data_IF_051449382331
#
_entry.id   IF_051449382331
#
_cell.length_a   1.000
_cell.length_b   1.000
_cell.length_c   1.000
_cell.angle_alpha   90.00
_cell.angle_beta   90.00
_cell.angle_gamma   90.00
#
_symmetry.space_group_name_H-M   'P 1'
#
loop_
_entity.id
_entity.type
_entity.pdbx_description
1 polymer ?
#
# COMPACT_ATOMS: atom_id res chain seq x y z
N UNK A 1 8.77 -76.78 -10.59
CA UNK A 1 7.48 -77.99 -10.62
C UNK A 1 7.26 -77.01 -8.71
N UNK A 2 6.22 -76.57 -8.57
CA UNK A 2 6.06 -76.44 -7.26
C UNK A 2 5.27 -77.64 -6.51
N UNK A 3 5.90 -77.87 -5.87
CA UNK A 3 4.84 -79.12 -4.50
C UNK A 3 4.16 -78.48 -3.45
N UNK A 4 3.04 -78.95 -3.48
CA UNK A 4 2.06 -79.03 -2.50
C UNK A 4 2.38 -78.73 -0.90
N UNK A 5 2.25 -78.28 -0.18
CA UNK A 5 2.46 -79.09 1.31
C UNK A 5 1.86 -79.98 1.66
N UNK A 6 1.37 -80.82 0.89
CA UNK A 6 0.81 -81.87 1.66
C UNK A 6 1.95 -83.13 0.51
N UNK A 7 2.27 -82.95 -0.26
CA UNK A 7 3.68 -83.35 -1.26
C UNK A 7 4.74 -83.64 -0.24
N UNK A 8 5.10 -82.22 -0.23
CA UNK A 8 6.22 -81.82 0.81
C UNK A 8 6.26 -82.57 2.21
N UNK A 9 4.85 -82.54 3.03
CA UNK A 9 4.85 -83.42 4.21
C UNK A 9 5.25 -84.81 3.69
N UNK A 10 4.41 -85.81 2.50
CA UNK A 10 4.78 -87.04 2.53
C UNK A 10 6.40 -87.07 2.36
N UNK A 11 6.63 -86.52 1.45
CA UNK A 11 8.48 -86.94 1.24
C UNK A 11 9.29 -86.06 2.35
N UNK A 12 8.91 -85.16 2.72
CA UNK A 12 10.47 -84.75 4.03
C UNK A 12 10.08 -85.01 5.18
N UNK A 13 8.73 -85.92 5.73
CA UNK A 13 8.35 -85.92 6.94
C UNK A 13 9.22 -87.41 7.26
N UNK A 14 9.31 -88.42 6.37
CA UNK A 14 9.66 -89.52 6.75
C UNK A 14 11.78 -89.46 7.09
N UNK A 15 12.05 -88.31 6.25
CA UNK A 15 13.88 -87.94 5.87
C UNK A 15 14.11 -86.76 7.39
N UNK A 16 13.39 -86.56 8.31
CA UNK A 16 13.26 -85.82 9.03
C UNK A 16 12.94 -86.59 10.45
N UNK A 17 12.10 -87.42 10.32
CA UNK A 17 12.08 -88.48 11.48
C UNK A 17 13.56 -89.25 11.88
N UNK A 18 14.23 -89.29 10.36
CA UNK A 18 15.66 -90.11 10.59
C UNK A 18 16.43 -89.32 11.00
N UNK A 19 16.85 -87.99 11.27
CA UNK A 19 17.54 -86.86 11.49
C UNK A 19 18.14 -87.37 13.15
N UNK A 20 18.97 -86.80 13.69
CA UNK A 20 19.65 -87.30 14.96
C UNK A 20 19.71 -85.94 15.42
N UNK A 21 19.39 -85.58 17.01
CA UNK A 21 18.87 -84.88 17.85
C UNK A 21 19.99 -83.63 17.49
N UNK A 22 20.99 -83.06 16.64
CA UNK A 22 21.68 -82.16 16.92
C UNK A 22 21.65 -81.72 15.60
N UNK A 23 21.26 -82.40 14.53
CA UNK A 23 20.64 -81.86 13.32
C UNK A 23 19.28 -81.50 13.48
N UNK A 24 18.66 -82.31 13.82
CA UNK A 24 17.04 -81.59 14.06
C UNK A 24 16.81 -80.50 15.24
N UNK A 25 17.83 -79.82 15.94
CA UNK A 25 18.00 -78.59 16.55
C UNK A 25 18.10 -77.53 15.93
N UNK A 26 18.83 -77.74 14.49
CA UNK A 26 18.79 -76.48 13.42
C UNK A 26 17.67 -76.29 13.15
N UNK A 27 16.97 -77.51 12.52
CA UNK A 27 15.55 -76.92 12.14
C UNK A 27 14.33 -76.69 12.98
N UNK A 28 14.52 -76.76 14.22
CA UNK A 28 13.55 -76.54 15.71
C UNK A 28 14.11 -74.80 15.28
N UNK A 29 15.60 -74.28 15.93
CA UNK A 29 16.04 -73.23 15.89
C UNK A 29 15.24 -72.41 14.57
N UNK A 30 15.41 -72.47 13.72
CA UNK A 30 14.72 -72.24 12.22
C UNK A 30 13.20 -71.78 12.47
N UNK A 31 12.74 -73.14 13.02
CA UNK A 31 11.56 -72.71 13.24
C UNK A 31 10.56 -71.65 14.07
N UNK A 32 12.01 -71.61 15.31
CA UNK A 32 11.45 -70.81 16.19
C UNK A 32 11.72 -69.50 15.69
N UNK A 33 12.64 -69.48 15.53
CA UNK A 33 12.53 -67.74 14.55
C UNK A 33 12.10 -67.16 13.41
N UNK A 34 11.61 -68.22 12.49
CA UNK A 34 10.42 -68.19 11.52
C UNK A 34 9.21 -67.40 12.70
N UNK A 35 8.80 -68.85 13.50
CA UNK A 35 7.35 -67.96 13.94
C UNK A 35 7.77 -66.41 14.67
N UNK A 36 8.74 -66.36 16.09
CA UNK A 36 9.23 -65.18 15.94
C UNK A 36 8.50 -63.96 14.88
N UNK A 37 9.53 -64.23 14.32
CA UNK A 37 9.41 -63.11 12.42
C UNK A 37 7.78 -63.37 12.50
N UNK A 38 7.22 -64.40 12.39
CA UNK A 38 5.61 -64.10 12.05
C UNK A 38 4.72 -63.56 13.00
N UNK A 39 5.29 -63.61 14.37
CA UNK A 39 5.08 -62.68 15.67
C UNK A 39 4.79 -61.47 15.80
N UNK A 40 6.32 -61.05 14.76
CA UNK A 40 6.64 -59.68 15.15
C UNK A 40 6.04 -58.67 13.85
N UNK A 41 5.51 -59.58 12.45
CA UNK A 41 4.90 -58.95 11.22
C UNK A 41 3.49 -58.42 11.62
N UNK A 42 3.48 -57.00 11.40
CA UNK A 42 2.52 -56.42 11.48
C UNK A 42 0.90 -56.67 10.28
N UNK A 43 1.76 -57.43 9.27
CA UNK A 43 0.61 -57.99 8.44
C UNK A 43 0.21 -59.00 8.65
N UNK A 44 0.41 -59.97 9.85
CA UNK A 44 -0.25 -61.24 10.22
C UNK A 44 -0.86 -61.40 11.31
N UNK A 45 -0.91 -59.85 11.85
CA UNK A 45 -2.10 -59.51 13.27
C UNK A 45 -3.20 -58.87 12.89
N UNK A 46 -3.79 -59.75 13.30
CA UNK A 46 -5.69 -59.16 13.11
C UNK A 46 -6.07 -58.59 14.40
N UNK A 47 -6.92 -57.25 14.10
CA UNK A 47 -7.96 -57.38 15.41
C UNK A 47 -9.34 -58.56 15.50
N UNK A 48 -9.90 -58.09 16.67
CA UNK A 48 -11.13 -58.52 16.74
C UNK A 48 -12.12 -58.51 15.52
N UNK A 49 -12.06 -57.54 14.63
CA UNK A 49 -13.11 -57.17 13.79
C UNK A 49 -12.04 -57.87 12.27
N UNK A 50 -11.04 -58.51 12.59
CA UNK A 50 -10.40 -59.13 10.99
C UNK A 50 -9.58 -58.61 10.04
N UNK A 51 -9.76 -57.07 10.72
CA UNK A 51 -8.57 -56.11 10.17
C UNK A 51 -6.97 -56.46 10.52
N UNK A 52 -5.95 -55.83 9.81
CA UNK A 52 -4.81 -56.37 9.78
C UNK A 52 -3.73 -54.93 10.86
N UNK A 53 -3.46 -55.46 11.72
CA UNK A 53 -3.03 -54.09 12.57
C UNK A 53 -2.13 -53.03 11.47
N UNK A 54 -1.34 -53.88 10.37
CA UNK A 54 -0.72 -53.03 9.03
C UNK A 54 -1.54 -51.93 8.62
N UNK A 55 -3.10 -52.27 8.47
CA UNK A 55 -4.10 -51.45 7.44
C UNK A 55 -4.51 -50.74 8.95
N UNK A 56 -4.76 -51.09 10.01
CA UNK A 56 -4.96 -49.80 10.85
C UNK A 56 -4.00 -48.71 11.44
N UNK A 57 -2.89 -49.31 11.20
CA UNK A 57 -1.36 -48.00 11.50
C UNK A 57 -1.64 -47.47 9.96
N UNK A 58 -1.79 -47.79 9.05
CA UNK A 58 -1.94 -46.78 7.85
C UNK A 58 -3.07 -45.92 8.02
N UNK A 59 -4.35 -46.64 8.59
CA UNK A 59 -5.20 -45.72 8.23
C UNK A 59 -5.14 -44.15 9.65
N UNK A 60 -4.03 -44.93 10.87
CA UNK A 60 -4.13 -43.82 11.88
C UNK A 60 -2.90 -42.59 10.98
N UNK A 61 -2.22 -43.44 10.29
CA UNK A 61 -1.14 -42.30 9.67
C UNK A 61 -1.96 -41.17 8.91
N UNK A 62 -2.65 -42.04 7.93
CA UNK A 62 -3.87 -40.97 7.07
C UNK A 62 -4.28 -40.08 8.00
N UNK A 63 -4.89 -40.20 8.98
CA UNK A 63 -5.81 -39.38 9.67
C UNK A 63 -4.64 -38.56 10.13
N UNK A 64 -3.71 -38.83 11.22
CA UNK A 64 -2.86 -37.77 11.49
C UNK A 64 -2.15 -36.93 10.34
N UNK A 65 -1.58 -37.58 9.47
CA UNK A 65 -1.33 -36.40 8.09
C UNK A 65 -2.52 -35.73 7.79
N UNK A 66 -3.70 -36.22 7.59
CA UNK A 66 -4.88 -35.09 7.13
C UNK A 66 -5.20 -34.25 8.15
N UNK A 67 -5.15 -34.35 9.46
CA UNK A 67 -4.93 -33.27 10.36
C UNK A 67 -3.76 -32.57 10.59
N UNK A 68 -2.45 -32.87 10.71
CA UNK A 68 -1.87 -32.53 10.52
C UNK A 68 -1.67 -31.06 8.96
N UNK A 69 -2.38 -31.74 7.64
CA UNK A 69 -2.55 -30.70 6.72
C UNK A 69 -3.44 -29.84 7.12
N UNK A 70 -4.56 -30.17 7.58
CA UNK A 70 -5.51 -29.17 8.09
C UNK A 70 -5.02 -28.31 9.01
N UNK A 71 -4.24 -28.35 9.89
CA UNK A 71 -3.27 -27.42 10.92
C UNK A 71 -2.53 -26.64 10.25
N UNK A 72 -2.00 -27.20 9.57
CA UNK A 72 -0.69 -25.97 8.44
C UNK A 72 -1.81 -25.26 7.81
N UNK A 73 -3.08 -25.98 7.39
CA UNK A 73 -3.57 -24.92 6.31
C UNK A 73 -4.36 -23.63 7.21
N UNK A 74 -4.81 -24.12 8.29
CA UNK A 74 -5.38 -23.48 9.57
C UNK A 74 -4.26 -22.44 9.91
N UNK A 75 -3.55 -22.72 10.06
CA UNK A 75 -1.90 -21.76 10.51
C UNK A 75 -1.43 -20.71 9.55
N UNK A 76 -1.75 -21.19 8.20
CA UNK A 76 -1.53 -20.34 6.68
C UNK A 76 -2.35 -19.28 6.73
N UNK A 77 -3.49 -19.75 6.45
CA UNK A 77 -4.81 -18.95 6.72
C UNK A 77 -4.95 -18.18 7.81
N UNK A 78 -4.93 -18.20 9.12
CA UNK A 78 -4.63 -17.18 10.43
C UNK A 78 -3.94 -16.25 10.11
N UNK A 79 -2.58 -17.04 9.56
CA UNK A 79 -1.11 -16.12 9.57
C UNK A 79 -1.60 -15.06 7.91
N UNK A 80 -2.08 -15.54 6.77
CA UNK A 80 -2.33 -14.48 5.67
C UNK A 80 -3.83 -13.65 6.82
N UNK A 81 -4.38 -13.57 7.27
CA UNK A 81 -6.04 -13.36 7.61
C UNK A 81 -5.71 -12.17 9.00
N UNK A 82 -4.16 -12.58 9.58
CA UNK A 82 -3.29 -11.52 10.52
C UNK A 82 -2.59 -10.37 9.46
N UNK A 83 -2.20 -11.25 8.51
CA UNK A 83 -1.78 -10.24 7.24
C UNK A 83 -2.34 -9.60 6.37
N UNK A 84 -3.55 -9.45 6.17
CA UNK A 84 -4.62 -9.20 5.73
C UNK A 84 -5.76 -8.42 6.63
N UNK A 85 -5.28 -8.35 8.26
CA UNK A 85 -5.88 -7.42 8.66
C UNK A 85 -4.74 -6.00 8.34
N UNK A 86 -5.28 -5.08 7.88
CA UNK A 86 -5.25 -3.52 8.10
C UNK A 86 -3.89 -3.00 7.65
N UNK A 87 -3.26 -3.40 6.59
CA UNK A 87 -2.79 -2.15 5.81
C UNK A 87 -3.85 -1.54 5.67
N UNK A 88 -4.57 -0.69 6.11
CA UNK A 88 -6.02 0.25 5.71
C UNK A 88 -5.17 1.21 4.83
N UNK A 89 -5.29 0.92 3.30
CA UNK A 89 -5.23 1.87 2.21
C UNK A 89 -5.93 2.99 2.55
N UNK A 90 -5.09 3.75 3.16
CA UNK A 90 -5.34 4.93 3.88
C UNK A 90 -5.45 5.75 1.75
N UNK A 91 -6.67 6.37 1.96
CA UNK A 91 -7.09 6.93 0.39
C UNK A 91 -6.35 8.66 1.12
N UNK A 92 -5.84 9.19 0.24
CA UNK A 92 -5.30 10.75 0.02
C UNK A 92 -6.20 11.66 -0.77
N UNK A 93 -6.58 12.57 -0.06
CA UNK A 93 -7.65 13.38 -1.16
C UNK A 93 -6.93 14.59 -1.14
N UNK A 94 -6.36 14.94 -2.27
CA UNK A 94 -5.81 16.13 -2.94
C UNK A 94 -6.17 17.60 -2.42
N UNK A 95 -5.84 18.27 -1.81
CA UNK A 95 -6.98 19.61 -1.60
C UNK A 95 -5.45 20.50 -2.12
N UNK A 96 -4.12 20.49 -1.86
CA UNK A 96 -3.38 21.31 -2.25
C UNK A 96 -2.31 20.97 -2.65
N UNK A 97 -1.15 21.10 -3.98
CA UNK A 97 -0.16 20.61 -3.88
C UNK A 97 1.25 21.55 -3.83
N UNK A 98 1.94 21.87 -4.01
CA UNK A 98 3.45 22.23 -3.93
C UNK A 98 4.76 21.58 -4.81
N UNK A 99 5.68 22.24 -5.36
CA UNK A 99 6.96 21.54 -5.87
C UNK A 99 7.81 22.50 -5.75
N UNK A 100 8.69 22.81 -5.30
CA UNK A 100 9.93 23.68 -5.52
C UNK A 100 10.97 23.44 -5.96
N UNK A 101 11.61 23.61 -6.94
CA UNK A 101 13.03 23.45 -7.54
C UNK A 101 13.96 24.52 -6.98
N UNK A 102 14.96 24.23 -6.79
CA UNK A 102 15.91 24.69 -5.98
C UNK A 102 17.51 24.66 -6.30
N UNK A 103 18.27 25.48 -5.96
CA UNK A 103 19.76 24.86 -5.77
C UNK A 103 20.43 25.89 -4.85
N UNK A 104 21.33 25.20 -4.46
CA UNK A 104 22.15 25.52 -3.24
C UNK A 104 22.90 27.26 -3.71
N UNK A 105 23.25 27.07 -5.31
CA UNK A 105 23.97 28.53 -5.55
C UNK A 105 22.93 29.73 -5.76
N UNK A 106 21.44 28.99 -6.40
CA UNK A 106 20.50 30.35 -6.93
C UNK A 106 19.47 30.47 -5.41
N UNK A 107 19.05 29.41 -4.43
CA UNK A 107 17.72 29.49 -4.24
C UNK A 107 16.81 28.91 -4.88
N UNK A 108 15.63 29.24 -4.13
CA UNK A 108 14.07 28.81 -4.84
C UNK A 108 14.39 29.59 -5.80
N UNK A 109 14.26 28.77 -7.50
CA UNK A 109 14.02 29.18 -8.63
C UNK A 109 12.73 29.03 -8.98
N UNK A 110 12.09 28.16 -8.43
CA UNK A 110 10.35 27.98 -9.36
C UNK A 110 9.50 27.45 -8.42
N UNK A 111 8.29 27.39 -8.48
CA UNK A 111 7.38 26.81 -7.47
C UNK A 111 6.64 26.50 -8.70
N UNK A 112 6.08 25.08 -8.67
CA UNK A 112 4.81 24.65 -9.14
C UNK A 112 3.92 25.45 -7.95
N UNK A 113 2.65 24.99 -8.22
CA UNK A 113 1.47 25.33 -7.00
C UNK A 113 0.27 25.45 -7.55
N UNK A 114 -0.38 23.97 -6.80
CA UNK A 114 -2.26 24.02 -7.31
C UNK A 114 -2.84 23.67 -5.86
N UNK A 115 -4.09 24.69 -5.77
CA UNK A 115 -5.29 24.15 -4.61
C UNK A 115 -6.03 23.06 -5.88
N UNK A 116 -6.06 21.93 -5.07
CA UNK A 116 -6.94 20.63 -6.14
C UNK A 116 -8.31 20.73 -5.10
N UNK A 117 -9.10 20.40 -6.18
CA UNK A 117 -10.54 20.33 -5.64
C UNK A 117 -10.61 18.74 -5.63
N UNK A 118 -10.82 18.54 -4.13
CA UNK A 118 -11.16 17.73 -3.59
C UNK A 118 -12.10 16.32 -4.39
N UNK A 119 -11.07 14.97 -4.29
CA UNK A 119 -12.41 14.07 -4.92
C UNK A 119 -13.59 14.05 -4.14
N UNK A 120 -14.23 12.93 -3.93
CA UNK A 120 -15.44 12.30 -3.11
C UNK A 120 -15.34 12.09 -2.11
N UNK A 121 -15.38 12.65 -1.00
CA UNK A 121 -15.35 11.93 0.73
C UNK A 121 -15.75 11.00 0.76
N UNK A 122 -15.45 9.88 1.49
CA UNK A 122 -15.43 8.22 1.26
C UNK A 122 -17.10 8.74 2.09
N UNK A 123 -17.78 7.69 2.14
CA UNK A 123 -19.01 7.58 3.43
C UNK A 123 -18.49 7.42 4.83
N UNK A 124 -18.92 8.17 5.67
CA UNK A 124 -18.61 8.19 6.72
C UNK A 124 -17.41 8.56 7.58
N UNK A 125 -16.49 9.70 6.03
CA UNK A 125 -15.67 10.51 6.61
C UNK A 125 -16.08 12.17 6.53
N UNK A 126 -17.19 12.30 6.53
CA UNK A 126 -17.53 13.84 6.54
C UNK A 126 -17.01 14.96 6.78
N UNK A 127 -17.47 14.34 8.77
CA UNK A 127 -17.20 14.75 9.87
C UNK A 127 -15.39 15.25 10.03
N UNK A 128 -14.97 13.90 9.71
CA UNK A 128 -13.44 13.13 9.78
C UNK A 128 -12.62 14.89 8.79
N UNK A 129 -13.14 14.63 7.52
CA UNK A 129 -12.67 15.83 6.73
C UNK A 129 -12.47 17.05 7.14
N UNK A 130 -13.92 17.41 7.45
CA UNK A 130 -14.34 18.96 7.92
C UNK A 130 -13.57 19.13 8.74
N UNK A 131 -13.50 18.47 10.26
CA UNK A 131 -12.59 18.98 11.07
C UNK A 131 -11.17 19.09 10.98
N UNK A 132 -10.36 18.42 10.11
CA UNK A 132 -8.99 18.42 10.09
C UNK A 132 -8.75 19.33 9.04
N UNK A 133 -9.77 19.96 7.85
CA UNK A 133 -9.62 21.26 6.91
C UNK A 133 -9.94 22.40 7.96
N UNK A 134 -10.83 22.06 9.07
CA UNK A 134 -10.94 23.26 10.13
C UNK A 134 -9.19 23.46 10.96
N UNK A 135 -8.66 22.25 11.08
CA UNK A 135 -7.58 22.44 11.85
C UNK A 135 -6.23 22.86 11.62
N UNK A 136 -6.71 22.74 10.22
CA UNK A 136 -5.20 22.92 9.55
C UNK A 136 -5.29 24.18 8.43
N UNK A 137 -5.90 23.31 7.34
CA UNK A 137 -5.15 24.45 6.29
C UNK A 137 -6.33 25.02 5.70
N UNK A 138 -7.93 24.71 5.96
CA UNK A 138 -8.65 25.53 6.23
C UNK A 138 -9.33 25.83 4.87
N UNK A 139 -8.93 25.21 3.78
CA UNK A 139 -9.38 24.56 2.36
C UNK A 139 -10.84 23.96 2.56
N UNK A 140 -11.74 24.40 2.21
CA UNK A 140 -12.71 23.60 2.33
C UNK A 140 -12.95 22.08 1.40
N UNK A 141 -13.95 21.26 2.44
CA UNK A 141 -14.14 20.13 1.58
C UNK A 141 -14.69 20.04 0.57
N UNK A 142 -15.40 20.88 0.01
CA UNK A 142 -15.91 21.18 -1.45
C UNK A 142 -14.99 21.80 -2.47
N UNK A 143 -13.87 21.94 -2.41
CA UNK A 143 -12.73 22.68 -2.49
C UNK A 143 -12.87 24.54 -2.45
N UNK A 144 -11.41 25.33 -2.60
CA UNK A 144 -11.66 26.28 -2.73
C UNK A 144 -12.17 26.59 -3.74
N UNK A 145 -12.59 27.91 -4.08
CA UNK A 145 -13.35 28.51 -5.54
C UNK A 145 -12.20 28.41 -6.57
N UNK A 146 -11.10 28.92 -6.50
CA UNK A 146 -9.86 28.98 -7.44
C UNK A 146 -9.28 27.16 -7.49
N UNK A 147 -9.68 26.08 -6.96
CA UNK A 147 -8.79 25.08 -6.90
C UNK A 147 -9.52 24.29 -8.21
N UNK A 148 -8.39 23.94 -8.74
CA UNK A 148 -8.57 23.17 -10.14
C UNK A 148 -8.91 21.54 -9.96
N UNK A 149 -10.28 21.64 -10.76
CA UNK A 149 -10.92 20.00 -10.83
C UNK A 149 -10.04 19.37 -12.08
N UNK A 150 -9.08 19.55 -12.93
CA UNK A 150 -8.46 18.58 -13.85
C UNK A 150 -7.04 17.97 -13.60
N UNK A 151 -7.40 16.51 -12.95
CA UNK A 151 -6.46 16.17 -12.61
C UNK A 151 -5.60 15.67 -13.47
N UNK A 152 -6.35 15.26 -14.58
CA UNK A 152 -5.27 14.96 -16.20
C UNK A 152 -4.23 16.57 -16.75
N UNK A 153 -4.56 17.69 -16.01
CA UNK A 153 -4.23 18.78 -16.24
C UNK A 153 -2.76 19.16 -15.27
N UNK A 154 -3.24 18.79 -14.45
CA UNK A 154 -2.49 18.39 -13.13
C UNK A 154 -1.31 17.45 -13.59
N UNK A 155 -1.41 16.57 -14.00
CA UNK A 155 -0.29 15.52 -14.56
C UNK A 155 0.43 15.73 -15.44
N UNK A 156 -0.04 16.50 -16.36
CA UNK A 156 0.80 17.41 -17.68
C UNK A 156 1.45 18.16 -17.22
N UNK A 157 0.93 19.36 -16.23
CA UNK A 157 1.68 20.50 -15.84
C UNK A 157 2.55 20.08 -14.39
N UNK A 158 2.72 18.62 -13.72
CA UNK A 158 3.68 18.01 -12.81
C UNK A 158 4.68 17.46 -13.64
N UNK A 159 4.15 16.74 -14.53
CA UNK A 159 5.37 16.15 -15.57
C UNK A 159 6.18 16.85 -16.49
N UNK A 160 5.90 18.18 -16.79
CA UNK A 160 6.43 19.21 -17.23
C UNK A 160 7.50 20.11 -16.31
N UNK A 161 6.92 20.47 -15.29
CA UNK A 161 7.59 21.02 -14.32
C UNK A 161 8.91 20.25 -13.64
N UNK A 162 8.73 18.62 -13.64
CA UNK A 162 9.91 17.63 -13.33
C UNK A 162 10.71 17.03 -14.27
N UNK A 163 10.56 17.03 -15.24
CA UNK A 163 11.47 16.82 -16.63
C UNK A 163 12.69 17.40 -16.34
N UNK A 164 13.54 17.01 -16.54
CA UNK A 164 14.60 17.53 -17.13
C UNK A 164 14.93 17.72 -18.07
N UNK A 165 16.31 18.19 -18.81
CA UNK A 165 16.61 18.46 -19.68
C UNK A 165 17.30 17.00 -21.08
N UNK A 166 17.32 16.10 -19.81
CA UNK A 166 17.53 14.73 -20.82
C UNK A 166 15.99 14.21 -21.18
N UNK A 167 14.95 14.57 -20.40
CA UNK A 167 13.67 13.93 -20.96
C UNK A 167 12.78 13.31 -19.39
N UNK A 168 13.50 12.81 -18.47
CA UNK A 168 13.60 12.04 -17.57
C UNK A 168 12.74 12.95 -16.61
N UNK A 169 12.12 12.17 -15.42
CA UNK A 169 11.21 12.93 -14.31
C UNK A 169 12.32 12.80 -12.90
N UNK A 170 12.51 14.27 -12.91
CA UNK A 170 13.38 14.23 -11.17
C UNK A 170 12.67 13.43 -10.14
N UNK A 171 13.45 12.66 -9.03
CA UNK A 171 12.62 12.24 -7.92
C UNK A 171 12.06 13.68 -6.97
N UNK A 172 11.41 13.69 -6.34
CA UNK A 172 10.88 14.69 -5.71
C UNK A 172 10.93 14.37 -4.31
N UNK A 173 11.19 15.12 -3.08
CA UNK A 173 11.59 15.12 -1.47
C UNK A 173 10.64 15.87 -0.69
N UNK A 174 10.52 15.16 0.36
CA UNK A 174 9.77 15.38 1.41
C UNK A 174 9.72 14.99 2.45
N UNK A 175 9.34 15.40 3.85
CA UNK A 175 9.79 15.32 4.93
C UNK A 175 9.32 13.43 5.54
N UNK A 176 9.78 12.21 6.08
CA UNK A 176 9.57 11.38 6.45
C UNK A 176 7.84 11.31 6.93
N UNK A 177 7.74 12.28 7.80
CA UNK A 177 6.15 12.16 8.06
C UNK A 177 4.98 12.18 6.96
N UNK A 178 5.62 12.82 5.74
CA UNK A 178 4.58 13.44 4.60
C UNK A 178 4.58 12.28 3.49
N UNK A 179 5.85 11.69 3.62
CA UNK A 179 6.22 10.86 2.39
C UNK A 179 4.68 9.72 2.25
N UNK A 180 4.21 8.93 3.08
CA UNK A 180 2.96 7.93 2.35
C UNK A 180 1.99 8.98 2.19
N UNK A 181 1.81 9.91 2.42
CA UNK A 181 0.39 10.92 1.54
C UNK A 181 1.10 11.45 0.98
N UNK A 182 2.11 11.70 0.54
CA UNK A 182 2.96 12.74 -0.73
C UNK A 182 2.62 11.36 -2.11
N UNK A 183 2.84 10.04 -1.65
CA UNK A 183 2.60 9.00 -2.78
C UNK A 183 1.23 8.65 -2.62
N UNK A 184 1.14 8.75 -1.97
CA UNK A 184 -0.83 8.55 -1.69
C UNK A 184 -1.81 9.63 -2.83
N UNK A 185 -1.35 10.96 -2.58
CA UNK A 185 -1.29 11.75 -3.25
C UNK A 185 -1.47 11.78 -5.02
N UNK A 186 0.19 11.87 -5.30
CA UNK A 186 0.36 11.48 -6.52
C UNK A 186 -0.39 9.97 -7.36
N UNK A 187 -0.33 9.36 -6.63
CA UNK A 187 -0.91 7.80 -6.92
C UNK A 187 -3.16 8.63 -7.27
N UNK A 188 -3.22 9.07 -6.30
CA UNK A 188 -4.77 9.71 -6.60
C UNK A 188 -4.93 10.63 -7.92
N UNK A 189 -4.00 11.44 -7.83
CA UNK A 189 -4.19 12.54 -9.01
C UNK A 189 -3.82 11.83 -10.18
N UNK A 190 -2.60 11.06 -10.38
CA UNK A 190 -2.83 9.67 -11.62
C UNK A 190 -3.97 9.59 -11.94
N UNK A 191 -4.39 8.56 -10.91
CA UNK A 191 -5.66 7.49 -10.90
C UNK A 191 -6.46 8.07 -11.62
N UNK A 192 -6.72 9.15 -11.49
CA UNK A 192 -7.83 9.99 -11.77
C UNK A 192 -8.03 10.97 -13.25
N UNK A 193 -6.54 11.64 -13.75
CA UNK A 193 -5.90 11.84 -14.69
C UNK A 193 -5.62 11.36 -16.20
N UNK A 194 -6.09 10.13 -15.78
CA UNK A 194 -6.07 9.13 -17.20
C UNK A 194 -4.82 8.17 -17.29
N UNK A 195 -3.81 8.29 -16.44
CA UNK A 195 -2.52 7.50 -16.51
C UNK A 195 -2.36 6.75 -15.11
N UNK A 196 -2.70 5.41 -15.99
CA UNK A 196 -2.55 3.83 -15.01
C UNK A 196 -1.13 3.47 -15.03
N UNK A 197 -0.45 4.35 -16.14
CA UNK A 197 0.50 2.60 -16.90
C UNK A 197 1.95 3.63 -16.46
N UNK A 198 2.34 4.61 -15.84
CA UNK A 198 3.42 4.99 -15.29
C UNK A 198 4.39 4.66 -14.03
N UNK A 199 5.42 4.53 -14.01
CA UNK A 199 6.02 4.20 -12.51
C UNK A 199 5.62 5.65 -11.69
N UNK A 200 4.65 5.77 -10.71
CA UNK A 200 4.44 6.75 -9.92
C UNK A 200 5.70 7.94 -9.63
N UNK A 201 5.99 8.52 -9.36
CA UNK A 201 7.19 9.47 -9.19
C UNK A 201 8.18 8.92 -7.87
N UNK A 202 9.44 9.18 -8.18
CA UNK A 202 10.45 8.74 -6.80
C UNK A 202 10.22 9.91 -5.40
N UNK A 203 9.62 9.23 -4.90
CA UNK A 203 9.75 10.19 -3.41
C UNK A 203 10.51 10.00 -2.54
N UNK A 204 11.50 11.14 -1.69
CA UNK A 204 12.67 10.16 -1.20
C UNK A 204 12.79 11.29 0.15
N UNK A 205 12.98 11.12 0.85
CA UNK A 205 13.28 11.81 2.34
C UNK A 205 14.44 12.86 1.88
N UNK A 206 13.80 14.35 2.52
CA UNK A 206 14.42 15.37 2.32
C UNK A 206 15.81 15.44 3.28
N UNK A 207 15.43 14.83 4.52
CA UNK A 207 16.62 14.88 5.36
C UNK A 207 18.11 14.00 5.36
N UNK A 208 17.39 12.96 4.76
CA UNK A 208 18.45 12.35 3.51
C UNK A 208 19.50 13.01 2.65
N UNK A 209 19.07 13.30 1.65
CA UNK A 209 19.27 14.88 1.10
C UNK A 209 20.24 15.53 2.00
N UNK A 210 19.81 16.17 2.26
CA UNK A 210 20.18 17.15 3.35
C UNK A 210 21.81 16.58 3.94
N UNK A 211 21.59 15.74 4.55
CA UNK A 211 22.90 14.61 4.76
C UNK A 211 23.67 14.36 3.82
N UNK A 212 23.12 14.15 2.49
CA UNK A 212 24.03 13.62 1.78
C UNK A 212 25.08 14.79 1.23
N UNK A 213 24.26 16.28 0.55
CA UNK A 213 24.51 17.15 0.41
C UNK A 213 25.96 17.57 0.89
N UNK A 214 25.87 17.73 2.89
CA UNK A 214 26.48 17.98 4.21
C UNK A 214 27.59 17.15 4.10
N UNK A 215 27.36 16.05 4.04
CA UNK A 215 28.56 15.05 3.72
C UNK A 215 29.64 15.07 1.94
N UNK A 216 29.08 15.62 1.17
CA UNK A 216 29.88 16.01 0.17
C UNK A 216 30.24 16.75 -0.12
N UNK A 217 29.18 18.39 0.44
CA UNK A 217 30.90 19.85 0.72
C UNK A 217 31.75 19.53 1.72
N UNK A 218 31.26 19.41 2.68
CA UNK A 218 32.37 18.76 4.27
C UNK A 218 33.47 17.90 3.87
N UNK A 219 33.47 17.50 2.68
CA UNK A 219 34.64 16.10 2.80
C UNK A 219 34.94 15.64 3.64
N UNK A 220 33.86 15.26 4.57
CA UNK A 220 34.32 15.00 5.74
C UNK A 220 33.43 13.79 5.99
N UNK A 221 33.72 12.51 6.75
CA UNK A 221 32.41 11.51 7.42
C UNK A 221 32.56 12.05 8.49
N UNK A 222 31.01 12.99 8.99
CA UNK A 222 30.68 13.17 10.15
C UNK A 222 29.69 13.12 10.54
N UNK A 223 29.08 12.19 11.29
CA UNK A 223 28.01 11.21 11.62
C UNK A 223 27.34 12.29 12.48
N UNK A 224 27.57 13.63 12.74
CA UNK A 224 26.74 14.25 13.28
C UNK A 224 25.25 13.69 13.25
N UNK A 225 24.28 13.83 14.05
CA UNK A 225 22.72 14.02 14.03
C UNK A 225 22.23 15.34 13.37
N UNK A 226 21.92 15.68 12.06
CA UNK A 226 21.65 16.82 11.38
C UNK A 226 20.19 16.97 11.93
N UNK A 227 19.54 18.04 12.35
CA UNK A 227 18.19 18.15 12.99
C UNK A 227 17.05 18.26 11.67
N UNK A 228 16.27 17.70 11.84
CA UNK A 228 15.27 17.79 11.02
C UNK A 228 15.05 19.07 10.13
N UNK A 229 14.84 18.77 9.02
CA UNK A 229 14.50 19.96 8.07
C UNK A 229 12.88 20.75 8.65
N UNK A 230 12.18 19.47 8.81
CA UNK A 230 11.04 19.70 9.40
C UNK A 230 11.12 21.25 10.89
N UNK A 231 11.95 21.13 11.59
CA UNK A 231 12.45 22.04 12.71
C UNK A 231 13.03 23.17 12.49
N UNK A 232 13.55 22.91 11.72
CA UNK A 232 14.54 23.91 10.78
C UNK A 232 13.60 25.02 10.24
N UNK A 233 12.98 24.55 9.38
CA UNK A 233 11.74 25.36 8.35
C UNK A 233 10.62 26.12 9.58
N UNK A 234 10.66 25.52 11.28
CA UNK A 234 9.87 26.78 11.28
C UNK A 234 10.44 27.68 11.88
N UNK A 235 11.80 28.11 11.57
CA UNK A 235 12.21 29.81 12.14
C UNK A 235 11.78 30.40 10.86
N UNK A 236 10.77 30.02 9.78
CA UNK A 236 10.13 30.75 8.51
C UNK A 236 8.82 30.89 9.06
N UNK A 237 8.23 29.96 9.94
CA UNK A 237 6.44 30.11 10.17
C UNK A 237 5.99 31.16 9.92
N UNK A 238 6.79 32.48 10.49
CA UNK A 238 6.18 34.10 10.70
C UNK A 238 6.36 34.72 9.30
N UNK A 239 7.37 34.42 8.76
CA UNK A 239 7.58 34.76 7.85
C UNK A 239 7.69 34.93 6.08
N UNK A 240 6.37 36.33 5.99
CA UNK A 240 6.05 36.84 5.14
C UNK A 240 5.88 36.76 3.56
N UNK A 241 5.13 36.16 2.82
CA UNK A 241 5.08 36.11 1.14
C UNK A 241 5.63 35.01 1.20
N UNK A 242 5.67 34.01 1.49
CA UNK A 242 6.20 32.43 1.63
C UNK A 242 4.74 31.61 1.22
N UNK A 243 3.39 31.62 1.80
CA UNK A 243 2.52 31.00 1.09
C UNK A 243 1.96 31.36 0.05
N UNK A 244 0.59 30.70 -0.31
CA UNK A 244 0.02 30.69 -1.82
C UNK A 244 -0.87 32.29 -0.73
N UNK A 245 -1.39 32.65 -1.89
CA UNK A 245 -2.59 33.97 -1.27
C UNK A 245 -3.81 33.83 -1.44
N UNK A 246 -4.44 32.14 -1.05
CA UNK A 246 -5.24 31.81 -0.43
C UNK A 246 -5.11 31.68 0.76
N UNK A 247 -4.19 31.32 1.77
CA UNK A 247 -3.78 31.27 3.04
C UNK A 247 -2.59 32.42 3.24
N UNK A 248 -2.29 33.19 2.67
CA UNK A 248 -1.76 34.90 3.02
C UNK A 248 -2.99 35.73 3.43
N UNK A 249 -4.23 35.32 2.90
CA UNK A 249 -5.50 36.26 2.96
C UNK A 249 -6.54 35.34 4.00
N UNK A 250 -6.10 34.36 4.81
CA UNK A 250 -6.62 33.64 5.89
C UNK A 250 -5.35 33.95 6.82
N UNK A 251 -4.25 34.36 7.19
CA UNK A 251 -3.32 34.38 7.80
C UNK A 251 -3.44 33.38 8.36
N UNK A 252 -3.21 32.11 7.40
CA UNK A 252 -3.01 30.59 8.01
C UNK A 252 -1.57 30.11 6.98
N UNK A 253 -0.78 30.33 6.73
CA UNK A 253 0.33 30.08 6.23
C UNK A 253 0.97 28.51 6.74
N UNK A 254 0.97 28.49 8.24
CA UNK A 254 1.77 27.20 8.55
C UNK A 254 1.77 26.06 7.64
N UNK A 255 0.29 25.97 7.22
CA UNK A 255 -0.59 24.38 6.59
C UNK A 255 -0.48 24.76 4.83
N UNK A 256 0.40 26.14 4.45
CA UNK A 256 -0.16 26.04 3.16
C UNK A 256 1.61 25.03 2.93
N UNK A 257 0.81 24.47 1.72
CA UNK A 257 1.81 23.44 0.94
C UNK A 257 3.23 24.99 0.21
N UNK A 258 2.95 25.48 -0.29
CA UNK A 258 3.77 26.66 -0.85
C UNK A 258 4.58 27.05 0.31
N UNK A 259 4.15 27.33 1.31
CA UNK A 259 5.20 28.00 2.25
C UNK A 259 6.35 27.01 3.29
N UNK A 260 5.75 25.64 3.17
CA UNK A 260 6.32 24.33 3.40
C UNK A 260 7.49 24.34 2.70
N UNK A 261 7.24 24.00 1.40
CA UNK A 261 8.47 23.55 0.31
C UNK A 261 9.50 24.59 0.29
N UNK A 262 8.94 26.00 0.26
CA UNK A 262 9.73 27.24 0.13
C UNK A 262 10.80 27.60 1.82
N UNK A 263 10.03 26.64 2.49
CA UNK A 263 10.78 27.08 4.22
C UNK A 263 11.84 25.86 4.17
N UNK A 264 11.54 24.44 3.43
CA UNK A 264 12.63 23.21 3.71
C UNK A 264 13.32 23.46 2.67
N UNK A 265 13.28 24.12 1.52
CA UNK A 265 14.27 24.34 0.58
C UNK A 265 15.14 25.76 1.72
N UNK A 266 14.79 26.62 1.72
CA UNK A 266 15.66 27.89 2.61
C UNK A 266 16.45 26.92 3.92
N UNK A 267 15.87 26.24 3.92
CA UNK A 267 16.56 25.28 5.67
C UNK A 267 17.50 23.95 5.19
N UNK A 268 17.37 23.66 3.70
CA UNK A 268 18.75 22.94 3.37
C UNK A 268 19.80 24.05 2.56
N UNK A 269 19.11 25.38 2.24
CA UNK A 269 20.45 26.24 2.01
C UNK A 269 21.26 26.70 2.80
N UNK A 270 20.53 26.99 3.76
CA UNK A 270 20.93 27.55 5.12
C UNK A 270 22.03 26.20 6.10
N UNK A 271 21.18 25.14 6.17
CA UNK A 271 21.88 24.24 6.19
C UNK A 271 23.53 23.71 5.79
N UNK A 272 23.44 23.61 4.08
CA UNK A 272 24.59 23.75 3.25
C UNK A 272 25.77 25.04 3.43
N UNK A 273 25.00 26.08 3.55
CA UNK A 273 25.58 27.07 3.18
C UNK A 273 27.26 27.17 3.56
N UNK A 274 27.76 26.86 4.79
CA UNK A 274 29.05 26.91 5.59
C UNK A 274 30.23 25.99 4.87
N UNK A 275 29.36 24.94 4.19
CA UNK A 275 30.12 23.88 3.67
C UNK A 275 30.23 24.09 2.41
N UNK A 276 29.75 25.06 1.31
CA UNK A 276 29.67 25.05 0.11
C UNK A 276 30.57 26.79 -0.25
N UNK A 277 30.77 27.77 0.62
CA UNK A 277 30.78 29.29 0.82
C UNK A 277 29.93 29.38 -0.25
N UNK A 278 28.82 29.25 0.09
CA UNK A 278 27.77 29.88 -0.58
C UNK A 278 26.82 30.83 0.39
N UNK A 279 26.61 32.27 0.19
CA UNK A 279 25.95 33.06 0.80
C UNK A 279 23.73 32.37 1.24
N UNK A 280 24.33 32.21 2.65
CA UNK A 280 23.04 31.78 2.73
C UNK A 280 21.93 32.74 2.94
N UNK A 281 20.90 32.62 2.33
CA UNK A 281 19.21 33.67 1.72
C UNK A 281 18.85 34.40 3.44
N UNK A 282 19.26 33.25 4.33
CA UNK A 282 18.56 34.21 5.97
C UNK A 282 19.45 35.26 6.20
N UNK A 283 20.71 35.05 5.66
CA UNK A 283 20.94 36.63 5.76
C UNK A 283 21.06 37.84 5.30
N UNK A 284 20.00 37.29 4.21
CA UNK A 284 19.77 38.55 3.38
C UNK A 284 18.15 38.94 3.95
N UNK A 285 18.00 40.53 4.30
CA UNK A 285 16.08 40.58 4.53
C UNK A 285 15.83 40.41 3.14
N UNK A 286 14.68 39.19 3.29
CA UNK A 286 13.78 39.38 2.37
C UNK A 286 13.26 40.50 1.40
N UNK A 287 13.49 41.76 1.89
CA UNK A 287 12.83 42.96 1.71
C UNK A 287 13.98 43.41 0.26
N UNK A 288 15.24 42.67 0.12
CA UNK A 288 15.71 43.40 -1.02
C UNK A 288 15.91 42.14 -2.40
N UNK A 289 15.55 40.62 -2.15
CA UNK A 289 14.96 40.30 -3.87
C UNK A 289 13.55 40.80 -4.16
N UNK A 290 13.63 41.61 -5.18
CA UNK A 290 12.58 42.25 -6.27
C UNK A 290 10.93 41.33 -6.09
N UNK A 291 10.43 41.62 -5.09
CA UNK A 291 9.05 41.08 -4.90
C UNK A 291 8.61 39.73 -5.23
N UNK A 292 7.45 39.25 -4.32
CA UNK A 292 7.07 37.70 -4.90
C UNK A 292 7.85 37.36 -6.24
N UNK A 293 8.58 36.89 -5.81
CA UNK A 293 8.44 35.68 -7.02
C UNK A 293 7.42 35.57 -8.10
N UNK A 294 7.53 36.17 -9.35
CA UNK A 294 5.88 35.92 -10.13
C UNK A 294 6.02 34.32 -9.54
N UNK A 295 4.48 34.40 -8.89
CA UNK A 295 3.68 32.73 -9.55
C UNK A 295 3.38 32.73 -10.97
N UNK A 296 4.07 31.45 -11.32
CA UNK A 296 3.79 31.25 -12.47
C UNK A 296 2.79 30.30 -12.48
N UNK A 297 0.90 31.12 -12.76
CA UNK A 297 0.30 30.56 -12.93
C UNK A 297 0.44 30.30 -14.21
N UNK A 298 0.10 28.45 -14.22
CA UNK A 298 0.21 28.05 -16.13
C UNK A 298 -0.76 28.24 -16.22
N UNK A 299 -1.17 29.56 -17.02
CA UNK A 299 -2.24 29.82 -17.79
C UNK A 299 -2.44 28.72 -19.31
N UNK A 300 -3.99 28.54 -19.57
CA UNK A 300 -3.89 27.72 -20.65
C UNK A 300 -2.94 28.03 -22.23
N UNK A 301 -2.21 29.44 -22.17
CA UNK A 301 -1.13 29.69 -23.12
C UNK A 301 0.30 28.50 -22.82
N UNK A 302 0.34 28.13 -21.86
CA UNK A 302 1.71 27.40 -21.68
C UNK A 302 1.59 26.08 -21.25
N UNK A 303 -0.05 25.23 -21.39
CA UNK A 303 0.05 23.96 -22.01
C UNK A 303 -0.12 23.98 -23.85
N UNK A 304 -0.05 25.21 -24.54
CA UNK A 304 -0.40 25.07 -26.02
C UNK A 304 1.00 25.16 -26.56
N UNK A 305 1.75 25.68 -25.76
CA UNK A 305 3.29 25.57 -26.09
C UNK A 305 4.71 24.65 -25.61
N UNK A 306 3.83 23.67 -25.04
CA UNK A 306 4.11 22.14 -25.09
C UNK A 306 4.15 21.48 -26.41
N UNK A 307 5.26 21.09 -26.73
CA UNK A 307 5.14 20.52 -27.91
C UNK A 307 4.41 19.35 -28.59
N UNK A 308 3.62 19.38 -29.17
CA UNK A 308 2.97 18.27 -29.58
C UNK A 308 3.61 16.72 -29.40
N UNK A 309 3.30 15.76 -29.38
CA UNK A 309 3.46 14.59 -29.28
C UNK A 309 3.88 13.98 -30.46
N UNK A 310 4.25 14.07 -31.37
CA UNK A 310 4.85 13.13 -32.14
C UNK A 310 5.08 11.85 -31.90
N UNK A 311 4.67 10.67 -31.87
CA UNK A 311 4.52 9.41 -31.51
C UNK A 311 5.74 8.59 -31.39
N UNK A 312 6.75 8.78 -30.99
CA UNK A 312 8.19 7.72 -30.56
C UNK A 312 7.47 6.07 -31.08
N UNK A 313 7.39 5.71 -32.30
CA UNK A 313 7.40 4.57 -32.46
C UNK A 313 8.50 4.10 -32.09
N UNK A 314 8.42 3.21 -30.97
CA UNK A 314 9.24 2.10 -29.85
C UNK A 314 8.82 1.09 -30.98
N UNK A 315 9.62 0.14 -32.08
CA UNK A 315 9.81 -0.52 -32.76
C UNK A 315 9.81 -2.08 -31.49
N UNK A 316 8.93 -2.26 -30.64
CA UNK A 316 9.55 -3.36 -30.01
C UNK A 316 9.28 -4.49 -31.33
N UNK A 317 10.59 -5.48 -31.17
CA UNK A 317 10.60 -6.81 -32.07
C UNK A 317 9.82 -7.46 -30.92
N UNK A 318 8.81 -7.99 -30.95
CA UNK A 318 7.97 -9.40 -30.06
C UNK A 318 8.11 -10.91 -30.38
N UNK A 319 9.47 -10.81 -31.50
CA UNK A 319 9.00 -12.43 -31.98
C UNK A 319 10.35 -12.77 -30.96
N UNK A 320 10.91 -12.35 -29.57
CA UNK A 320 11.42 -13.16 -28.92
C UNK A 320 10.93 -13.30 -27.70
N UNK A 321 9.60 -13.47 -27.08
CA UNK A 321 8.65 -13.45 -25.75
C UNK A 321 8.13 -14.71 -26.08
N UNK A 322 8.81 -16.07 -25.99
CA UNK A 322 7.52 -16.95 -25.52
C UNK A 322 7.19 -17.34 -24.59
N UNK A 323 5.72 -16.56 -24.25
CA UNK A 323 4.85 -17.14 -23.25
C UNK A 323 3.68 -17.28 -23.62
N UNK A 324 3.33 -18.47 -23.70
CA UNK A 324 2.34 -19.32 -23.95
C UNK A 324 1.38 -19.03 -22.79
N UNK A 325 0.20 -18.15 -23.56
CA UNK A 325 -0.98 -17.87 -23.08
C UNK A 325 -1.85 -18.99 -22.61
N UNK A 326 -2.27 -19.30 -21.18
CA UNK A 326 -3.58 -19.45 -20.85
C UNK A 326 -4.72 -19.65 -21.45
N UNK A 327 -5.56 -20.34 -22.08
CA UNK A 327 -6.91 -20.43 -22.83
C UNK A 327 -7.58 -19.95 -21.76
N UNK A 328 -8.49 -18.57 -22.03
CA UNK A 328 -9.31 -17.88 -21.58
C UNK A 328 -10.59 -18.96 -21.98
N UNK A 329 -11.23 -19.58 -20.79
CA UNK A 329 -12.81 -20.14 -21.27
C UNK A 329 -13.79 -18.82 -21.25
N UNK A 330 -14.59 -18.87 -22.76
CA UNK A 330 -15.69 -18.16 -23.50
C UNK A 330 -16.32 -17.25 -21.95
N UNK A 331 -17.12 -16.17 -22.11
CA UNK A 331 -17.81 -15.63 -21.05
C UNK A 331 -19.24 -16.01 -21.37
N UNK A 332 -19.64 -16.39 -20.14
CA UNK A 332 -21.14 -16.28 -19.60
C UNK A 332 -21.96 -15.38 -20.11
N UNK A 333 -23.14 -15.33 -20.92
CA UNK A 333 -23.93 -14.31 -21.03
C UNK A 333 -24.67 -13.96 -19.87
N UNK A 334 -25.07 -12.84 -19.81
CA UNK A 334 -25.85 -12.74 -18.82
C UNK A 334 -27.22 -11.68 -19.31
N UNK A 335 -28.62 -11.88 -18.30
CA UNK A 335 -29.51 -12.05 -18.86
C UNK A 335 -29.99 -10.43 -19.03
N UNK A 336 -31.04 -9.99 -20.12
CA UNK A 336 -31.28 -8.65 -20.39
C UNK A 336 -32.43 -8.60 -19.52
N UNK A 337 -32.38 -6.93 -19.00
CA UNK A 337 -33.55 -6.93 -18.12
C UNK A 337 -34.23 -5.53 -18.77
N UNK A 338 -34.82 -5.84 -19.61
CA UNK A 338 -36.22 -5.25 -19.92
C UNK A 338 -37.53 -5.07 -19.23
N UNK A 339 -37.94 -3.97 -18.78
CA UNK A 339 -38.86 -3.76 -18.41
C UNK A 339 -39.29 -3.86 -16.68
N UNK A 340 -39.33 -2.73 -16.34
CA UNK A 340 -39.87 -2.27 -15.13
C UNK A 340 -41.01 -0.41 -15.35
N UNK A 341 -41.81 -0.77 -14.85
CA UNK A 341 -43.23 0.58 -15.16
C UNK A 341 -42.78 1.55 -14.39
N UNK A 342 -43.14 3.09 -14.88
CA UNK A 342 -42.75 4.22 -13.74
C UNK A 342 -44.18 4.42 -13.37
N UNK A 343 -44.29 3.82 -12.10
CA UNK A 343 -45.24 4.45 -11.04
C UNK A 343 -45.44 4.53 -9.86
N UNK A 344 -44.52 4.72 -9.30
CA UNK A 344 -43.91 4.85 -7.67
C UNK A 344 -43.39 6.18 -7.48
N UNK A 345 -43.12 7.14 -8.17
CA UNK A 345 -42.26 8.83 -7.10
C UNK A 345 -43.44 9.77 -7.04
N UNK A 346 -44.73 9.84 -6.20
CA UNK A 346 -45.40 10.64 -5.67
C UNK A 346 -45.63 10.73 -4.36
N UNK A 347 -45.30 9.34 -4.09
CA UNK A 347 -45.96 9.32 -2.50
C UNK A 347 -45.28 9.87 -1.02
N UNK A 348 -43.83 10.45 -1.33
CA UNK A 348 -42.70 10.65 -0.21
C UNK A 348 -42.76 11.87 0.23
N UNK A 349 -43.11 13.12 -0.81
CA UNK A 349 -43.15 14.49 -0.52
C UNK A 349 -43.60 15.12 0.36
N UNK A 350 -44.49 14.66 0.96
CA UNK A 350 -46.00 15.06 2.18
C UNK A 350 -45.78 14.93 2.87
N UNK A 351 -44.74 14.82 4.20
CA UNK A 351 -44.64 14.40 5.55
C UNK A 351 -43.52 15.11 6.12
N UNK A 352 -42.54 15.31 5.78
CA UNK A 352 -41.56 16.41 6.71
C UNK A 352 -41.79 17.83 6.92
N UNK A 353 -43.29 18.37 6.62
CA UNK A 353 -43.27 19.86 7.00
C UNK A 353 -44.43 19.83 8.30
N UNK A 354 -44.45 19.19 9.35
CA UNK A 354 -45.10 18.94 10.54
C UNK A 354 -44.15 18.68 11.83
N UNK A 355 -42.66 18.95 11.98
CA UNK A 355 -42.56 18.89 13.66
C UNK A 355 -41.31 20.17 14.09
N UNK A 356 -41.73 21.12 13.87
CA UNK A 356 -41.08 22.35 14.16
C UNK A 356 -41.51 23.18 15.14
N UNK A 357 -41.64 22.54 16.38
CA UNK A 357 -42.70 23.24 17.89
C UNK A 357 -42.15 22.58 18.73
N UNK A 358 -41.67 22.65 19.74
CA UNK A 358 -41.17 22.50 21.44
C UNK A 358 -40.13 21.62 21.48
N UNK A 359 -39.17 22.27 22.20
CA UNK A 359 -39.38 22.27 23.44
C UNK A 359 -38.80 21.70 24.66
N UNK A 360 -37.55 21.64 25.42
CA UNK A 360 -37.67 20.75 26.76
C UNK A 360 -37.43 19.75 26.99
N UNK A 361 -36.10 19.29 27.88
CA UNK A 361 -36.16 18.73 28.87
C UNK A 361 -36.07 17.02 28.71
N UNK A 362 -35.25 16.81 29.09
CA UNK A 362 -34.42 15.23 30.16
C UNK A 362 -35.22 13.53 30.05
N UNK A 363 -34.09 13.21 29.77
CA UNK A 363 -33.93 11.93 30.22
C UNK A 363 -32.89 10.63 29.85
N UNK A 364 -32.29 10.19 30.15
CA UNK A 364 -31.46 8.88 30.39
C UNK A 364 -32.36 8.08 29.85
N UNK A 365 -32.02 6.75 29.20
CA UNK A 365 -32.30 5.79 29.18
C UNK A 365 -31.62 4.49 28.36
N UNK A 366 -30.53 3.72 29.31
CA UNK A 366 -29.94 2.68 28.71
C UNK A 366 -30.79 1.87 28.15
N UNK A 367 -30.28 1.21 26.49
CA UNK A 367 -30.60 0.25 25.51
C UNK A 367 -29.71 -0.43 25.47
N UNK A 368 -29.20 -1.64 25.56
CA UNK A 368 -28.18 -1.78 24.78
C UNK A 368 -28.81 -2.84 23.73
N UNK A 369 -28.18 -2.76 22.65
CA UNK A 369 -28.07 -3.51 20.96
C UNK A 369 -26.92 -3.75 20.59
N UNK A 370 -27.09 -5.00 20.22
CA UNK A 370 -25.61 -5.59 19.91
C UNK A 370 -24.88 -4.89 18.39
N UNK A 371 -24.21 -3.94 17.99
CA UNK A 371 -23.65 -3.88 17.15
C UNK A 371 -22.79 -5.09 16.67
N UNK A 372 -23.20 -5.69 15.35
CA UNK A 372 -23.00 -6.02 14.23
C UNK A 372 -21.11 -5.18 14.20
N UNK A 373 -20.74 -5.73 13.80
CA UNK A 373 -19.28 -5.56 13.61
C UNK A 373 -19.10 -5.20 11.71
N UNK A 374 -19.67 -3.76 11.61
CA UNK A 374 -19.31 -3.30 10.29
C UNK A 374 -17.89 -3.33 10.51
N UNK A 375 -17.03 -3.86 9.61
CA UNK A 375 -15.70 -3.41 9.32
C UNK A 375 -15.23 -2.09 8.66
N UNK A 376 -15.03 -1.15 9.94
CA UNK A 376 -14.34 0.37 9.25
C UNK A 376 -12.76 0.19 8.85
N UNK A 377 -12.55 0.64 7.56
CA UNK A 377 -11.65 0.97 7.17
C UNK A 377 -11.30 2.43 8.35
N UNK A 378 -9.93 2.75 8.83
CA UNK A 378 -9.46 4.19 9.91
C UNK A 378 -9.09 5.15 8.82
N UNK A 379 -9.92 6.18 8.86
CA UNK A 379 -8.89 7.20 8.32
C UNK A 379 -8.34 7.98 9.73
N UNK A 380 -6.82 7.85 9.13
CA UNK A 380 -6.13 9.00 10.37
C UNK A 380 -5.55 9.85 9.09
N UNK A 381 -5.96 11.45 9.65
CA UNK A 381 -5.89 12.68 10.01
C UNK A 381 -3.73 13.01 9.58
N UNK A 382 -3.70 13.93 8.47
CA UNK A 382 -2.58 14.65 8.95
C UNK A 382 -2.41 15.57 7.64
N UNK A 383 -1.90 16.37 7.26
CA UNK A 383 -1.55 17.51 7.12
C UNK A 383 -1.48 17.73 4.98
N UNK A 384 -1.95 19.12 4.67
CA UNK A 384 -1.71 19.65 3.28
C UNK A 384 -0.44 19.29 2.84
N UNK A 385 0.01 18.53 2.10
CA UNK A 385 1.19 17.76 1.48
C UNK A 385 1.71 18.93 0.63
N UNK A 386 3.26 19.40 0.94
CA UNK A 386 4.25 20.00 -0.04
C UNK A 386 5.36 18.66 -0.63
#
# INVERSE_FOLDING_TARGET
>A
MFMTMDEAVQTFHPHYKNLNASEKAIYEKMAKEQKQKQKSDPTKKFDTYGVSMADRNAALEREKKAKKEMLDYIKNTVVTLKNADLTEEKEYLPCEVAIAKFSLKKGVEKVYHCLIKPGQIPVGYAFAAKEHSEKTHEIPVSGAPEADSSYSGQVIRMNAFLRNQEGDIEPVYTTEENMEAAKGMIKYIFQHGGEYKQPLYKVYDIDALTCQLIKGGANYVHDAPISPIAHKADQYEFELGLACKFHENRDNPKYCSVHAVRAWALSVIDLCSDFYDIESPANQPLASSSGPTPMVSWDDEDINSIPEFEDLEIEEDFSKLNLRRPLVKEPVKRPSYAKLNPSSYEAVSRRNEAVSANGNAWKSDSYGGQRENFHSKAYHQHNTFG
#
